data_IF_180722929747
#
_entry.id   IF_180722929747
#
_cell.length_a   1.000
_cell.length_b   1.000
_cell.length_c   1.000
_cell.angle_alpha   90.00
_cell.angle_beta   90.00
_cell.angle_gamma   90.00
#
_symmetry.space_group_name_H-M   'P 1'
#
loop_
_entity.id
_entity.type
_entity.pdbx_description
1 polymer ?
#
# COMPACT_ATOMS: atom_id res chain seq x y z
N UNK A 1 -45.59 -11.79 -55.94
CA UNK A 1 -45.13 -10.60 -55.44
C UNK A 1 -44.52 -10.72 -54.27
N UNK A 2 -43.40 -10.87 -54.13
CA UNK A 2 -42.53 -10.76 -52.66
C UNK A 2 -42.02 -9.19 -52.36
N UNK A 3 -42.89 -9.09 -50.90
CA UNK A 3 -42.41 -7.70 -50.60
C UNK A 3 -40.74 -8.04 -49.42
N UNK A 4 -39.77 -7.33 -49.90
CA UNK A 4 -38.90 -7.47 -49.69
C UNK A 4 -38.84 -6.70 -48.18
N UNK A 5 -38.78 -7.32 -47.24
CA UNK A 5 -38.14 -6.51 -45.95
C UNK A 5 -36.94 -6.59 -45.66
N UNK A 6 -37.10 -4.59 -45.51
CA UNK A 6 -35.29 -4.15 -44.84
C UNK A 6 -35.17 -4.65 -43.37
N UNK A 7 -33.71 -5.10 -43.22
CA UNK A 7 -33.05 -5.00 -42.42
C UNK A 7 -32.93 -3.91 -41.27
N UNK A 8 -33.64 -4.14 -40.20
CA UNK A 8 -33.65 -3.21 -38.76
C UNK A 8 -31.95 -2.90 -38.44
N UNK A 9 -32.03 -1.71 -38.56
CA UNK A 9 -30.15 -1.09 -38.25
C UNK A 9 -30.54 -1.20 -36.88
N UNK A 10 -29.60 -1.72 -35.95
CA UNK A 10 -29.17 -1.93 -34.54
C UNK A 10 -29.16 -0.45 -34.19
N UNK A 11 -30.13 -0.05 -32.79
CA UNK A 11 -29.80 0.86 -32.44
C UNK A 11 -28.53 1.54 -31.76
N UNK A 12 -28.17 2.33 -31.95
CA UNK A 12 -26.06 2.77 -31.54
C UNK A 12 -26.39 2.58 -29.47
N UNK A 13 -25.16 1.40 -29.41
CA UNK A 13 -25.46 1.33 -27.87
C UNK A 13 -25.04 2.41 -27.29
N UNK A 14 -26.10 2.58 -26.03
CA UNK A 14 -25.84 3.31 -25.19
C UNK A 14 -24.23 3.32 -24.85
N UNK A 15 -23.91 4.66 -25.35
CA UNK A 15 -22.57 4.80 -24.46
C UNK A 15 -23.00 5.18 -23.01
N UNK A 16 -21.47 3.98 -21.85
CA UNK A 16 -22.07 3.48 -20.84
C UNK A 16 -21.64 5.35 -20.11
N UNK A 17 -22.28 5.91 -19.71
CA UNK A 17 -22.06 7.54 -19.05
C UNK A 17 -20.93 6.66 -17.78
N UNK A 18 -19.43 6.18 -17.99
CA UNK A 18 -18.54 6.83 -17.48
C UNK A 18 -17.98 7.61 -16.52
N UNK A 19 -18.53 8.75 -16.24
CA UNK A 19 -18.55 9.80 -15.53
C UNK A 19 -18.74 9.80 -13.92
N UNK A 20 -19.75 8.30 -13.58
CA UNK A 20 -19.85 8.60 -12.41
C UNK A 20 -19.27 7.27 -11.43
N UNK A 21 -18.00 6.55 -12.29
CA UNK A 21 -17.10 5.83 -11.67
C UNK A 21 -16.06 7.17 -10.89
N UNK A 22 -16.03 7.30 -9.60
CA UNK A 22 -15.38 8.02 -9.06
C UNK A 22 -14.11 8.02 -9.33
N UNK A 23 -13.31 9.00 -10.08
CA UNK A 23 -11.88 9.36 -10.35
C UNK A 23 -10.91 8.78 -9.20
N UNK A 24 -11.37 8.16 -9.22
CA UNK A 24 -9.62 7.27 -7.97
C UNK A 24 -8.65 7.97 -8.47
N UNK A 25 -8.60 8.95 -8.55
CA UNK A 25 -6.85 9.30 -8.65
C UNK A 25 -5.87 8.12 -7.97
N UNK A 26 -4.89 7.84 -9.15
CA UNK A 26 -4.32 6.95 -8.39
C UNK A 26 -3.42 7.13 -7.02
N UNK A 27 -3.25 6.32 -6.17
CA UNK A 27 -2.28 7.17 -5.08
C UNK A 27 -1.08 7.89 -5.63
N UNK A 28 -0.93 9.44 -4.91
CA UNK A 28 0.49 9.59 -4.73
C UNK A 28 1.61 8.82 -4.52
N UNK A 29 2.41 8.77 -5.16
CA UNK A 29 3.83 8.44 -5.11
C UNK A 29 4.49 9.32 -3.74
N UNK A 30 4.52 8.50 -3.10
CA UNK A 30 5.65 8.63 -1.12
C UNK A 30 6.69 9.09 -1.46
N UNK A 31 7.37 8.99 -0.41
CA UNK A 31 8.65 8.98 0.33
C UNK A 31 9.50 7.91 -0.12
N UNK A 32 8.57 6.67 0.71
CA UNK A 32 8.95 5.40 0.47
C UNK A 32 8.91 4.95 -1.17
N UNK A 33 8.03 5.33 -1.68
CA UNK A 33 7.82 4.53 -3.33
C UNK A 33 9.18 5.07 -4.13
N UNK A 34 9.58 6.47 -3.63
CA UNK A 34 10.89 6.73 -4.09
C UNK A 34 12.28 6.34 -3.35
N UNK A 35 12.37 5.93 -2.20
CA UNK A 35 13.66 5.18 -1.76
C UNK A 35 13.53 3.46 -2.53
N UNK A 36 11.88 3.22 -2.41
CA UNK A 36 12.00 1.65 -3.15
C UNK A 36 12.28 1.85 -5.08
N UNK A 37 12.08 2.44 -5.36
CA UNK A 37 12.50 2.82 -6.75
C UNK A 37 13.80 3.13 -7.08
N UNK A 38 14.28 3.34 -6.28
CA UNK A 38 16.16 3.97 -6.11
C UNK A 38 16.77 3.04 -6.02
N UNK A 39 16.12 2.12 -5.42
CA UNK A 39 16.82 0.70 -5.28
C UNK A 39 16.57 -0.44 -5.74
N UNK A 40 15.76 -0.06 -7.50
CA UNK A 40 15.37 -0.78 -8.29
C UNK A 40 14.18 -1.40 -8.05
N UNK A 41 13.75 -1.37 -7.04
CA UNK A 41 12.50 -1.99 -6.30
C UNK A 41 11.07 -1.55 -7.10
N UNK A 42 9.90 -2.11 -6.49
CA UNK A 42 8.82 -1.71 -6.83
C UNK A 42 7.71 -1.96 -6.42
N UNK A 43 6.69 -0.87 -5.76
CA UNK A 43 5.61 -0.40 -5.65
C UNK A 43 4.37 -0.47 -6.32
N UNK A 44 3.16 -0.99 -5.84
CA UNK A 44 1.95 -1.16 -6.42
C UNK A 44 1.70 0.02 -7.01
N UNK A 45 2.04 1.60 -6.02
CA UNK A 45 1.70 3.07 -6.73
C UNK A 45 2.63 3.01 -8.00
N UNK A 46 4.41 2.41 -8.35
CA UNK A 46 5.08 2.62 -9.27
C UNK A 46 4.63 1.86 -10.20
N UNK A 47 4.34 0.79 -10.52
CA UNK A 47 3.11 -0.35 -11.62
C UNK A 47 2.24 0.59 -12.07
N UNK A 48 1.48 1.05 -11.02
CA UNK A 48 0.17 1.33 -11.93
C UNK A 48 0.54 2.70 -12.65
N UNK A 49 1.72 3.48 -12.29
CA UNK A 49 2.32 4.79 -12.87
C UNK A 49 1.73 4.63 -14.81
N UNK A 50 1.12 5.87 -15.35
CA UNK A 50 0.89 5.22 -16.75
C UNK A 50 2.37 4.87 -17.48
N UNK A 51 3.71 5.90 -17.24
CA UNK A 51 4.52 4.98 -18.22
C UNK A 51 4.79 4.14 -18.05
N UNK A 52 4.83 2.85 -16.42
CA UNK A 52 4.93 1.95 -16.42
C UNK A 52 3.62 0.95 -17.32
N UNK A 53 2.33 1.34 -17.19
CA UNK A 53 1.35 0.77 -18.18
C UNK A 53 1.72 1.14 -19.26
N UNK A 54 2.12 1.96 -19.88
CA UNK A 54 2.12 2.12 -21.44
C UNK A 54 3.02 1.80 -22.07
N UNK A 55 4.49 1.37 -21.13
CA UNK A 55 5.50 0.39 -21.76
C UNK A 55 5.09 -1.38 -21.39
N UNK A 56 4.14 -1.30 -20.67
CA UNK A 56 3.28 -2.94 -20.42
C UNK A 56 2.83 -3.39 -21.38
N UNK A 57 1.96 -2.37 -22.03
CA UNK A 57 1.11 -2.40 -23.11
C UNK A 57 1.93 -2.87 -24.62
N UNK A 58 3.03 -2.02 -24.49
CA UNK A 58 3.93 -2.16 -25.50
C UNK A 58 4.60 -3.81 -25.54
N UNK A 59 4.93 -3.98 -24.06
CA UNK A 59 5.77 -5.08 -24.18
C UNK A 59 5.55 -6.50 -25.09
N UNK A 60 6.29 -7.38 -25.72
CA UNK A 60 5.88 -8.26 -26.30
C UNK A 60 5.45 -9.71 -25.54
N UNK A 61 4.16 -10.56 -26.07
CA UNK A 61 3.94 -11.02 -25.15
C UNK A 61 4.54 -12.21 -24.39
N UNK A 62 4.88 -12.72 -22.99
CA UNK A 62 5.82 -13.51 -22.91
C UNK A 62 5.68 -15.29 -23.19
N UNK A 63 6.24 -15.95 -23.02
CA UNK A 63 6.27 -17.27 -23.04
C UNK A 63 5.63 -18.09 -21.75
N UNK A 64 4.99 -19.24 -21.95
CA UNK A 64 3.48 -19.38 -20.52
C UNK A 64 4.83 -19.42 -19.44
N UNK A 65 6.31 -20.05 -19.18
CA UNK A 65 7.15 -20.47 -18.13
C UNK A 65 7.38 -18.95 -17.84
N UNK A 66 8.01 -17.99 -18.90
CA UNK A 66 8.52 -17.10 -18.38
C UNK A 66 7.00 -15.83 -17.73
N UNK A 67 6.06 -16.16 -18.59
CA UNK A 67 5.18 -15.45 -17.44
C UNK A 67 4.60 -15.76 -16.27
N UNK A 68 4.63 -17.10 -15.58
CA UNK A 68 4.22 -17.75 -14.32
C UNK A 68 5.64 -17.12 -13.59
N UNK A 69 6.83 -17.23 -13.77
CA UNK A 69 7.97 -15.95 -13.34
C UNK A 69 7.59 -14.77 -12.61
N UNK A 70 7.31 -14.29 -13.77
CA UNK A 70 6.89 -12.81 -13.67
C UNK A 70 6.28 -12.61 -12.90
N UNK A 71 4.57 -13.50 -12.94
CA UNK A 71 3.75 -13.25 -12.01
C UNK A 71 3.67 -13.79 -10.39
N UNK A 72 4.49 -14.90 -10.21
CA UNK A 72 5.30 -15.01 -8.98
C UNK A 72 6.13 -14.03 -8.55
N UNK A 73 7.20 -13.33 -8.94
CA UNK A 73 7.66 -12.33 -8.28
C UNK A 73 6.53 -11.49 -7.58
N UNK A 74 5.85 -10.73 -9.03
CA UNK A 74 5.49 -10.01 -8.59
C UNK A 74 4.43 -10.07 -7.33
N UNK A 75 3.58 -11.08 -7.68
CA UNK A 75 2.77 -11.65 -5.75
C UNK A 75 3.45 -12.05 -5.11
N UNK A 76 4.86 -12.02 -5.11
CA UNK A 76 5.92 -12.32 -3.65
C UNK A 76 6.11 -10.49 -3.37
N UNK A 77 6.41 -9.68 -4.61
CA UNK A 77 6.22 -8.34 -4.15
C UNK A 77 5.26 -7.74 -3.35
N UNK A 78 4.03 -8.23 -3.99
CA UNK A 78 2.42 -7.09 -3.63
C UNK A 78 2.16 -8.14 -2.35
N UNK A 79 2.55 -9.16 -1.59
CA UNK A 79 2.71 -9.75 -0.34
C UNK A 79 3.29 -9.27 0.38
N UNK A 80 4.65 -8.63 0.06
CA UNK A 80 5.56 -7.71 1.24
C UNK A 80 4.91 -6.64 1.28
N UNK A 81 4.33 -6.00 0.33
CA UNK A 81 3.82 -4.26 0.40
C UNK A 81 2.46 -4.22 1.30
N UNK A 82 1.71 -5.44 1.49
CA UNK A 82 0.50 -5.75 2.00
C UNK A 82 1.22 -6.04 3.49
N UNK A 83 2.29 -6.96 3.98
CA UNK A 83 2.55 -6.95 4.97
C UNK A 83 2.98 -5.70 5.68
N UNK A 84 3.08 -5.17 5.31
CA UNK A 84 3.74 -3.70 5.55
C UNK A 84 2.93 -2.74 6.08
N UNK A 85 2.04 -2.70 5.15
CA UNK A 85 0.66 -2.22 5.31
C UNK A 85 -0.27 -1.75 6.21
N UNK A 86 -0.11 -3.72 6.40
CA UNK A 86 -0.72 -4.01 7.66
C UNK A 86 0.02 -4.01 8.95
N UNK A 87 1.46 -4.38 9.24
CA UNK A 87 2.14 -4.01 10.42
C UNK A 87 1.86 -2.02 10.71
N UNK A 88 1.96 -1.42 9.83
CA UNK A 88 2.02 -0.08 10.08
C UNK A 88 0.40 0.29 10.74
N UNK A 89 -0.76 -0.64 9.93
CA UNK A 89 -2.06 -0.31 10.36
C UNK A 89 -2.13 -0.83 11.85
N UNK A 90 -1.55 -1.99 12.70
CA UNK A 90 -1.35 -2.40 13.99
C UNK A 90 -0.38 -1.98 14.70
N UNK A 91 0.83 -1.39 14.65
CA UNK A 91 1.06 -0.40 15.57
C UNK A 91 0.52 1.44 15.39
N UNK A 92 -0.48 1.51 14.68
CA UNK A 92 -1.38 2.79 14.64
C UNK A 92 -2.38 2.24 15.43
N UNK A 93 -2.92 1.06 14.98
CA UNK A 93 -4.10 0.52 16.27
C UNK A 93 -3.81 0.63 17.60
N UNK A 94 -2.79 -0.01 17.85
CA UNK A 94 -2.49 -0.21 19.40
C UNK A 94 -2.06 1.33 20.12
N UNK A 95 -1.56 2.38 18.93
CA UNK A 95 -1.15 3.50 19.76
C UNK A 95 -2.45 4.40 20.17
N UNK A 96 -3.59 4.17 19.30
CA UNK A 96 -4.67 4.33 19.30
C UNK A 96 -5.62 4.23 20.54
N UNK A 97 -5.38 2.89 20.42
CA UNK A 97 -5.75 2.22 22.11
C UNK A 97 -5.49 2.57 23.15
N UNK A 98 -4.31 2.50 23.55
CA UNK A 98 -3.36 3.22 24.56
C UNK A 98 -3.94 4.67 24.76
N UNK A 99 -4.32 5.92 23.10
CA UNK A 99 -4.40 6.82 23.92
C UNK A 99 -5.70 7.22 24.18
N UNK A 100 -6.58 6.49 23.92
CA UNK A 100 -8.15 6.37 24.62
C UNK A 100 -8.09 5.69 25.84
N UNK A 101 -7.65 4.74 26.36
CA UNK A 101 -7.31 4.25 27.66
C UNK A 101 -6.82 5.36 28.48
N UNK A 102 -5.61 5.86 28.11
CA UNK A 102 -5.19 6.99 28.87
C UNK A 102 -6.28 8.44 29.11
N UNK A 103 -6.93 8.62 28.27
CA UNK A 103 -7.64 9.74 28.14
C UNK A 103 -9.04 9.48 28.87
N UNK A 104 -9.30 8.67 28.66
CA UNK A 104 -10.28 8.01 30.33
C UNK A 104 -10.33 7.44 31.22
N UNK A 105 -8.75 7.34 31.59
CA UNK A 105 -8.16 7.38 33.00
C UNK A 105 -7.95 9.14 33.23
N UNK A 106 -7.40 9.64 32.74
CA UNK A 106 -7.26 11.58 33.13
C UNK A 106 -8.96 11.54 33.09
N UNK A 107 -9.91 11.38 32.09
CA UNK A 107 -11.19 12.22 32.54
C UNK A 107 -11.15 11.59 33.84
N UNK A 108 -11.66 10.57 34.51
CA UNK A 108 -12.03 9.44 35.50
C UNK A 108 -11.22 10.20 36.62
N UNK A 109 -10.29 10.45 36.32
CA UNK A 109 -9.13 10.46 37.76
C UNK A 109 -9.75 12.65 37.51
N UNK A 110 -10.05 13.67 37.11
CA UNK A 110 -10.08 14.86 36.93
C UNK A 110 -11.85 14.67 37.98
N UNK A 111 -12.68 13.89 37.64
CA UNK A 111 -13.91 13.97 38.26
C UNK A 111 -13.82 12.98 39.68
N UNK A 112 -12.84 12.06 39.69
CA UNK A 112 -13.30 11.12 40.92
C UNK A 112 -12.25 11.34 42.19
N UNK A 113 -11.34 12.29 41.91
CA UNK A 113 -9.92 12.52 42.33
C UNK A 113 -9.20 13.30 41.65
N UNK A 114 -9.39 14.89 42.07
CA UNK A 114 -8.57 15.71 41.36
C UNK A 114 -7.11 16.02 41.78
N UNK A 115 -6.92 15.15 43.21
CA UNK A 115 -5.55 15.17 43.91
C UNK A 115 -4.91 13.89 43.94
N UNK A 116 -5.32 13.20 43.57
CA UNK A 116 -4.32 12.24 43.17
C UNK A 116 -2.52 11.74 42.30
N UNK A 117 -2.22 12.94 41.85
CA UNK A 117 -1.42 13.35 41.38
C UNK A 117 -0.76 12.41 40.08
N UNK A 118 -1.71 11.19 40.04
CA UNK A 118 -1.62 10.24 38.98
C UNK A 118 -1.68 10.67 37.24
N UNK A 119 -2.15 11.81 36.61
CA UNK A 119 -2.14 12.12 35.51
C UNK A 119 -0.85 12.44 35.14
N UNK A 120 0.67 12.75 35.62
CA UNK A 120 1.76 12.51 35.38
C UNK A 120 2.10 10.93 35.04
N UNK A 121 1.58 10.35 35.32
CA UNK A 121 1.85 8.78 35.08
C UNK A 121 1.33 8.36 34.03
N UNK A 122 -0.38 8.76 33.68
CA UNK A 122 -0.68 8.78 32.70
C UNK A 122 0.07 9.08 31.61
N UNK A 123 0.22 10.75 31.73
CA UNK A 123 1.20 11.22 30.21
C UNK A 123 2.01 10.68 30.20
N UNK A 124 2.84 10.39 30.77
CA UNK A 124 4.24 9.51 30.70
C UNK A 124 3.84 7.78 29.98
N UNK A 125 3.31 7.35 30.62
CA UNK A 125 2.48 6.11 29.74
C UNK A 125 1.93 6.51 28.04
N UNK A 126 1.58 7.28 28.16
CA UNK A 126 1.38 7.98 26.83
C UNK A 126 2.59 7.91 25.87
N UNK A 127 3.44 8.87 26.64
CA UNK A 127 4.70 9.63 25.66
C UNK A 127 5.43 8.38 25.38
N UNK A 128 5.61 7.26 26.20
CA UNK A 128 6.18 5.90 26.17
C UNK A 128 5.24 4.96 25.13
N UNK A 129 4.43 4.98 25.03
CA UNK A 129 3.21 4.02 23.92
C UNK A 129 3.40 4.92 22.38
N UNK A 130 4.02 6.05 22.21
CA UNK A 130 4.41 6.89 21.23
C UNK A 130 5.57 7.03 20.40
N UNK A 131 6.80 6.71 21.72
CA UNK A 131 7.95 6.28 21.29
C UNK A 131 8.29 4.63 20.82
N UNK A 132 7.32 4.35 21.27
CA UNK A 132 7.38 2.68 20.90
C UNK A 132 6.44 2.64 19.93
N UNK A 133 5.45 3.16 19.38
CA UNK A 133 4.81 3.04 18.24
C UNK A 133 6.24 3.58 16.95
N UNK A 134 6.28 4.97 16.71
CA UNK A 134 7.87 5.17 16.06
C UNK A 134 8.59 4.27 16.36
N UNK A 135 9.07 3.69 16.79
CA UNK A 135 10.34 2.40 16.87
C UNK A 135 9.68 1.58 15.99
N UNK A 136 8.73 0.83 16.65
CA UNK A 136 8.02 -0.01 15.00
C UNK A 136 7.90 0.16 13.75
N UNK A 137 7.63 1.40 13.81
CA UNK A 137 6.94 1.92 12.23
C UNK A 137 8.23 1.81 11.83
N UNK A 138 9.39 2.40 12.95
CA UNK A 138 11.08 2.75 11.49
C UNK A 138 11.13 1.62 11.70
N UNK A 139 11.15 0.02 12.43
CA UNK A 139 11.50 -0.57 11.99
C UNK A 139 10.80 -1.74 11.01
N UNK A 140 9.58 -1.41 11.10
CA UNK A 140 8.43 -1.90 9.64
C UNK A 140 9.08 -1.56 8.55
N UNK A 141 9.68 0.11 8.38
CA UNK A 141 9.92 0.51 7.00
C UNK A 141 11.10 0.17 6.93
N UNK A 142 12.12 -0.11 8.07
CA UNK A 142 13.72 -0.51 7.41
C UNK A 142 13.43 -2.10 6.72
N UNK A 143 12.58 -2.90 7.69
CA UNK A 143 12.75 -4.35 7.01
C UNK A 143 11.87 -4.15 5.95
N UNK A 144 11.28 -3.37 5.28
CA UNK A 144 10.64 -3.45 3.81
C UNK A 144 11.68 -2.75 2.86
N UNK A 145 12.25 -2.13 3.12
CA UNK A 145 13.34 -1.12 2.63
C UNK A 145 14.09 -2.29 2.24
N UNK A 146 14.74 -3.10 3.17
CA UNK A 146 15.05 -4.04 2.84
C UNK A 146 15.27 -5.19 2.44
N UNK A 147 13.57 -5.62 2.02
CA UNK A 147 13.42 -6.43 0.99
C UNK A 147 13.82 -6.47 -0.03
N UNK A 148 13.94 -5.51 -0.67
CA UNK A 148 14.17 -4.91 -2.17
C UNK A 148 15.85 -4.60 -1.99
N UNK A 149 16.81 -4.51 -1.08
CA UNK A 149 18.22 -4.53 -0.85
C UNK A 149 18.36 -5.86 -1.68
N UNK A 150 17.92 -6.86 -0.76
CA UNK A 150 18.11 -8.54 -0.94
C UNK A 150 17.48 -8.60 -2.40
N UNK A 151 16.89 -8.04 -3.34
CA UNK A 151 16.70 -8.55 -4.52
C UNK A 151 17.43 -7.85 -5.52
N UNK A 152 18.21 -6.69 -5.57
CA UNK A 152 19.03 -6.59 -6.12
C UNK A 152 20.56 -6.79 -6.19
N UNK A 153 20.60 -7.60 -5.55
CA UNK A 153 22.12 -7.89 -5.09
C UNK A 153 22.00 -9.69 -5.85
N UNK A 154 20.97 -10.12 -6.42
CA UNK A 154 21.00 -11.50 -7.10
C UNK A 154 20.97 -11.18 -8.32
N UNK A 155 21.03 -9.81 -9.07
CA UNK A 155 21.20 -8.99 -10.32
C UNK A 155 22.46 -9.57 -10.53
N UNK A 156 23.23 -9.12 -10.11
CA UNK A 156 24.72 -8.79 -9.93
C UNK A 156 25.71 -10.72 -10.26
N UNK A 157 25.40 -11.90 -10.48
CA UNK A 157 25.96 -13.03 -9.68
C UNK A 157 25.81 -14.04 -11.13
N UNK A 158 24.72 -13.01 -11.90
CA UNK A 158 24.89 -13.67 -13.38
C UNK A 158 26.26 -13.59 -13.83
N UNK A 159 26.84 -14.55 -14.34
CA UNK A 159 28.51 -14.37 -14.74
C UNK A 159 28.71 -14.03 -15.92
N UNK A 160 29.08 -13.13 -17.32
CA UNK A 160 29.57 -13.91 -18.00
C UNK A 160 31.05 -13.83 -18.27
N UNK A 161 31.42 -15.69 -18.10
CA UNK A 161 33.02 -15.99 -18.45
C UNK A 161 32.37 -16.73 -19.74
#
# INVERSE_FOLDING_TARGET
MFQRSTPRNPSPAKKRDLSLLPHSKPPEVNHLDHQIGLRNGSTSVLEFSPSRVQRAKLAPSLTPSARIEELTRELGQMRQEIQFYRQCFEILQRLRDKSYDVYQQIFLEHYLDPGSGRVGELMSQLHHALEESVRHEAAAKRDWIGFWGRESNQIEDGGWI
#
